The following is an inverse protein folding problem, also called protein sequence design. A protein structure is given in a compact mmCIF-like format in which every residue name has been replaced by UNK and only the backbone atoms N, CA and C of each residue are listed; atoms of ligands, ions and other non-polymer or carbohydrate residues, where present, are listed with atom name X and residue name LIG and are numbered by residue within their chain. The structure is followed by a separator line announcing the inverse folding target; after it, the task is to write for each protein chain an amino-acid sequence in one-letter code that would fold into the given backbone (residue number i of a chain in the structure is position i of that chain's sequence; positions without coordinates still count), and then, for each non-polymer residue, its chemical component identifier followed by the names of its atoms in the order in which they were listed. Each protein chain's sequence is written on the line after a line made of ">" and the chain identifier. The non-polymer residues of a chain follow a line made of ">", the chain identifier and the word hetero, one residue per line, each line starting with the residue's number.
data_IF_531483184928
#
_entry.id   IF_531483184928
#
_cell.length_a   1.000
_cell.length_b   1.000
_cell.length_c   1.000
_cell.angle_alpha   90.00
_cell.angle_beta   90.00
_cell.angle_gamma   90.00
#
_symmetry.space_group_name_H-M   'P 1'
#
loop_
_entity.id
_entity.type
_entity.pdbx_description
1 polymer ?
#
# COMPACT_ATOMS: atom_id res chain seq x y z
N UNK A 1 -15.11 21.24 -6.01
CA UNK A 1 -15.42 20.40 -4.54
C UNK A 1 -16.22 19.93 -4.96
N UNK A 2 -17.61 19.98 -5.73
CA UNK A 2 -18.83 18.83 -6.29
C UNK A 2 -18.46 17.53 -6.58
N UNK A 3 -17.39 17.76 -7.75
CA UNK A 3 -16.54 16.73 -8.84
C UNK A 3 -16.20 15.08 -7.65
N UNK A 4 -14.82 16.48 -6.77
CA UNK A 4 -14.25 15.18 -5.45
C UNK A 4 -15.12 14.80 -4.59
N UNK A 5 -15.81 15.47 -4.20
CA UNK A 5 -17.06 15.05 -3.22
C UNK A 5 -17.97 13.67 -3.55
N UNK A 6 -18.30 13.98 -4.91
CA UNK A 6 -18.59 12.86 -5.46
C UNK A 6 -17.84 11.60 -5.75
N UNK A 7 -16.14 11.79 -6.07
CA UNK A 7 -15.75 10.84 -6.18
C UNK A 7 -14.94 10.62 -5.01
N UNK A 8 -15.32 10.84 -3.54
CA UNK A 8 -15.13 10.44 -2.86
C UNK A 8 -16.03 9.74 -1.60
N UNK A 9 -16.96 9.62 -2.44
CA UNK A 9 -18.48 8.98 -2.17
C UNK A 9 -19.39 9.84 -0.67
N UNK A 10 -18.78 11.06 -0.31
CA UNK A 10 -19.08 11.83 0.93
C UNK A 10 -20.32 12.21 0.13
N UNK A 11 -21.38 11.85 1.42
CA UNK A 11 -22.75 12.95 1.25
C UNK A 11 -22.53 14.37 1.29
N UNK A 12 -23.88 15.50 0.86
CA UNK A 12 -23.22 16.67 1.32
C UNK A 12 -24.03 17.30 2.70
N UNK A 13 -24.30 16.28 3.30
CA UNK A 13 -24.65 16.26 4.77
C UNK A 13 -23.54 15.73 5.92
N UNK A 14 -23.34 14.44 4.96
CA UNK A 14 -21.67 14.31 6.45
C UNK A 14 -20.70 15.04 6.11
N UNK A 15 -20.76 15.73 4.48
CA UNK A 15 -19.48 16.91 4.48
C UNK A 15 -19.83 18.32 5.39
N UNK A 16 -20.89 18.13 5.75
CA UNK A 16 -21.46 19.61 6.49
C UNK A 16 -20.98 19.28 8.03
N UNK A 17 -21.57 18.10 8.40
CA UNK A 17 -20.92 17.19 9.58
C UNK A 17 -19.24 17.53 9.94
N UNK A 18 -18.65 17.06 9.41
CA UNK A 18 -17.05 17.32 9.49
C UNK A 18 -16.37 18.35 9.25
N UNK A 19 -17.47 20.29 8.72
CA UNK A 19 -16.57 20.62 8.61
C UNK A 19 -17.10 22.04 9.46
N UNK A 20 -17.74 21.38 10.23
CA UNK A 20 -18.72 22.20 11.44
C UNK A 20 -20.14 23.11 10.50
N UNK A 21 -20.87 23.00 9.22
CA UNK A 21 -21.67 23.88 8.55
C UNK A 21 -22.79 23.21 8.55
N UNK A 22 -23.74 23.87 7.62
CA UNK A 22 -25.01 23.25 7.33
C UNK A 22 -24.63 22.39 6.24
N UNK A 23 -25.65 21.27 5.53
CA UNK A 23 -25.82 20.97 4.09
C UNK A 23 -26.31 22.04 3.24
N UNK A 24 -27.12 23.52 3.65
CA UNK A 24 -27.54 24.33 2.91
C UNK A 24 -25.87 25.20 2.49
N UNK A 25 -25.29 25.25 2.95
CA UNK A 25 -24.10 26.00 3.10
C UNK A 25 -23.16 25.56 2.23
N UNK A 26 -22.50 23.90 2.29
CA UNK A 26 -22.26 22.82 1.36
C UNK A 26 -22.62 23.09 -0.49
N UNK A 27 -23.98 22.69 -0.13
CA UNK A 27 -24.56 23.27 -1.38
C UNK A 27 -24.19 24.44 -2.07
N UNK A 28 -24.55 25.40 -1.38
CA UNK A 28 -23.84 27.13 -2.14
C UNK A 28 -22.92 27.04 -2.42
N UNK A 29 -21.47 26.39 -1.57
CA UNK A 29 -19.79 26.03 -1.91
C UNK A 29 -20.23 25.34 -3.20
N UNK A 30 -20.63 24.04 -3.89
CA UNK A 30 -21.02 23.09 -4.92
C UNK A 30 -21.68 23.99 -6.44
N UNK A 31 -22.27 25.36 -5.75
CA UNK A 31 -22.83 25.76 -6.58
C UNK A 31 -21.67 27.20 -7.06
N UNK A 32 -20.90 26.81 -6.01
CA UNK A 32 -19.78 28.41 -6.26
C UNK A 32 -21.01 30.30 -6.08
N UNK A 33 -22.05 29.60 -5.16
CA UNK A 33 -22.76 31.07 -4.74
C UNK A 33 -22.20 31.56 -3.44
N UNK A 34 -21.20 30.62 -2.87
CA UNK A 34 -20.42 31.09 -1.45
C UNK A 34 -18.89 30.09 -1.38
N UNK A 35 -17.93 30.94 -0.75
CA UNK A 35 -16.41 30.76 -1.00
C UNK A 35 -17.00 30.15 0.70
N UNK A 36 -15.92 29.00 0.96
CA UNK A 36 -15.82 28.46 2.35
C UNK A 36 -14.71 29.16 2.59
N UNK A 37 -14.81 29.58 4.61
CA UNK A 37 -14.05 30.45 5.39
C UNK A 37 -12.83 29.74 5.67
N UNK A 38 -11.73 30.39 5.83
CA UNK A 38 -10.30 29.85 5.78
C UNK A 38 -10.00 28.23 6.42
N UNK A 39 -10.70 28.61 7.65
CA UNK A 39 -10.76 27.29 8.12
C UNK A 39 -11.14 26.47 7.91
N UNK A 40 -12.50 26.23 7.03
CA UNK A 40 -12.63 24.83 6.33
C UNK A 40 -12.63 24.52 4.57
N UNK A 41 -11.85 25.86 4.02
CA UNK A 41 -10.39 25.93 3.08
C UNK A 41 -9.58 24.72 3.58
N UNK A 42 -9.22 25.23 4.98
CA UNK A 42 -7.91 24.16 5.40
C UNK A 42 -8.69 22.74 5.56
N UNK A 43 -9.94 22.50 5.78
CA UNK A 43 -10.33 20.48 6.15
C UNK A 43 -10.44 20.29 4.92
N UNK A 44 -10.99 21.17 3.40
CA UNK A 44 -11.39 20.48 2.87
C UNK A 44 -10.22 20.64 1.70
N UNK A 45 -9.43 20.79 1.97
CA UNK A 45 -8.09 20.78 1.59
C UNK A 45 -7.25 19.58 2.21
N UNK A 46 -7.19 19.05 3.24
CA UNK A 46 -6.57 17.91 4.01
C UNK A 46 -7.26 16.87 3.74
N UNK A 47 -8.40 17.31 3.37
CA UNK A 47 -9.55 16.21 2.94
C UNK A 47 -9.45 15.70 1.33
N UNK A 48 -9.01 16.60 0.71
CA UNK A 48 -8.86 16.66 -0.68
C UNK A 48 -7.29 15.93 -1.00
N UNK A 49 -6.47 16.27 -0.61
CA UNK A 49 -4.83 15.43 -0.47
C UNK A 49 -4.82 14.06 0.11
N UNK A 50 -6.06 13.60 1.62
CA UNK A 50 -5.67 12.45 1.63
C UNK A 50 -6.43 11.79 0.42
N UNK A 51 -7.55 12.14 -0.25
CA UNK A 51 -8.21 11.61 -0.86
C UNK A 51 -7.81 10.88 -2.39
N UNK A 52 -7.08 12.24 -2.54
CA UNK A 52 -5.96 11.84 -3.79
C UNK A 52 -5.16 10.92 -3.76
N UNK A 53 -4.10 10.61 -2.37
CA UNK A 53 -3.25 9.97 -2.03
C UNK A 53 -4.22 8.58 -2.01
N UNK A 54 -5.54 8.20 -1.59
CA UNK A 54 -5.79 6.88 -1.32
C UNK A 54 -6.31 6.44 -2.74
N UNK A 55 -6.17 7.28 -3.88
CA UNK A 55 -6.55 6.50 -5.16
C UNK A 55 -5.17 6.04 -5.71
N UNK A 56 -4.16 6.83 -5.33
CA UNK A 56 -3.39 6.37 -5.90
C UNK A 56 -2.81 4.92 -5.24
N UNK A 57 -2.82 4.67 -3.33
CA UNK A 57 -2.57 3.24 -2.96
C UNK A 57 -3.65 2.53 -3.91
N UNK A 58 -4.95 2.94 -4.06
CA UNK A 58 -5.86 1.66 -5.13
C UNK A 58 -5.02 1.65 -6.50
N UNK A 59 -4.46 2.58 -6.93
CA UNK A 59 -3.80 2.03 -8.48
C UNK A 59 -2.82 1.51 -7.86
N UNK A 60 -2.02 1.59 -7.13
CA UNK A 60 -0.53 0.07 -6.83
C UNK A 60 -1.20 -1.09 -6.38
N UNK A 61 -2.64 -0.67 -5.49
CA UNK A 61 -2.98 -2.63 -4.95
C UNK A 61 -3.65 -3.19 -6.94
N UNK A 62 -4.32 -2.13 -7.32
CA UNK A 62 -4.26 -3.06 -9.00
C UNK A 62 -3.24 -3.52 -9.44
N UNK A 63 -2.25 -2.35 -9.79
CA UNK A 63 -1.13 -3.07 -10.48
C UNK A 63 -0.23 -4.01 -9.84
N UNK A 64 -0.48 -3.95 -8.32
CA UNK A 64 0.17 -5.11 -7.67
C UNK A 64 -0.57 -7.08 -8.33
N UNK A 65 -1.71 -6.19 -7.88
CA UNK A 65 -3.07 -7.61 -8.06
C UNK A 65 -2.69 -8.14 -9.84
N UNK A 66 -3.04 -7.60 -10.72
CA UNK A 66 -3.20 -7.51 -12.05
C UNK A 66 -1.82 -8.03 -12.45
N UNK A 67 -0.92 -7.58 -11.80
CA UNK A 67 0.93 -8.03 -12.83
C UNK A 67 1.11 -10.03 -12.26
N UNK A 68 1.95 -9.61 -13.81
CA UNK A 68 2.12 -10.99 -14.38
C UNK A 68 3.44 -11.72 -13.62
N UNK A 69 4.09 -10.85 -13.10
CA UNK A 69 5.43 -11.52 -11.96
C UNK A 69 4.90 -12.09 -10.86
N UNK A 70 5.63 -12.73 -9.95
CA UNK A 70 5.46 -12.76 -8.20
C UNK A 70 5.61 -11.74 -7.70
N UNK A 71 4.73 -10.88 -7.62
CA UNK A 71 4.53 -9.62 -6.68
C UNK A 71 3.48 -9.78 -5.61
N UNK A 72 3.89 -8.90 -4.28
CA UNK A 72 2.89 -8.43 -3.18
C UNK A 72 3.56 -7.41 -2.73
N UNK A 73 2.74 -7.16 -1.86
CA UNK A 73 2.81 -5.57 -0.98
C UNK A 73 2.58 -6.18 0.64
N UNK A 74 3.52 -5.68 1.20
CA UNK A 74 3.55 -5.62 2.82
C UNK A 74 3.48 -4.19 3.82
N UNK A 75 2.86 -4.30 4.83
CA UNK A 75 3.53 -2.98 5.76
C UNK A 75 4.50 -3.71 6.06
N UNK A 76 5.65 -2.75 5.93
CA UNK A 76 7.40 -2.89 6.18
C UNK A 76 7.77 -3.93 7.73
N UNK A 77 6.84 -2.71 8.55
CA UNK A 77 7.31 -3.53 10.38
C UNK A 77 6.68 -4.51 10.46
N UNK A 78 5.42 -4.95 10.47
CA UNK A 78 4.43 -5.86 10.64
C UNK A 78 4.39 -7.46 9.62
N UNK A 79 5.19 -7.19 8.09
CA UNK A 79 5.15 -8.25 7.43
C UNK A 79 3.81 -8.30 7.32
N UNK A 80 2.70 -7.49 7.12
CA UNK A 80 1.32 -8.39 7.12
C UNK A 80 0.80 -7.88 5.25
N UNK A 81 0.69 -9.29 4.27
CA UNK A 81 0.31 -8.63 3.72
C UNK A 81 -1.10 -7.67 3.05
N UNK A 82 -0.62 -7.08 2.39
CA UNK A 82 -2.13 -5.76 2.00
C UNK A 82 -2.18 -6.75 0.62
N UNK A 83 -1.83 -6.95 -0.73
CA UNK A 83 -2.13 -7.48 -1.86
C UNK A 83 -1.11 -7.92 -2.19
N UNK A 84 -1.27 -9.33 -2.97
CA UNK A 84 -0.69 -10.29 -4.14
C UNK A 84 -0.85 -10.43 -5.19
N UNK A 85 0.02 -10.83 -6.49
CA UNK A 85 -0.26 -10.93 -7.61
C UNK A 85 -1.30 -12.26 -7.99
N UNK A 86 -1.72 -12.82 -8.68
CA UNK A 86 -1.97 -14.04 -9.52
C UNK A 86 -0.75 -15.25 -9.63
N UNK A 87 0.04 -14.43 -10.03
CA UNK A 87 1.56 -15.91 -10.27
C UNK A 87 2.20 -15.72 -8.73
N UNK A 88 2.16 -14.89 -7.93
CA UNK A 88 2.41 -15.15 -6.35
C UNK A 88 1.45 -16.38 -5.40
N UNK A 89 -0.12 -16.03 -5.51
CA UNK A 89 -0.88 -16.98 -5.12
C UNK A 89 -0.36 -18.22 -5.76
N UNK A 90 -0.29 -18.65 -6.86
CA UNK A 90 0.10 -19.73 -7.60
C UNK A 90 0.92 -20.69 -6.74
N UNK A 91 2.20 -19.60 -6.62
CA UNK A 91 3.49 -20.00 -6.44
C UNK A 91 3.03 -20.55 -4.87
N UNK A 92 2.45 -20.06 -3.93
CA UNK A 92 2.34 -19.79 -2.58
C UNK A 92 1.22 -21.17 -2.34
N UNK A 93 0.69 -21.57 -3.38
CA UNK A 93 -0.28 -22.73 -3.51
C UNK A 93 -1.98 -21.85 -2.30
N UNK A 94 -1.87 -20.85 -2.36
CA UNK A 94 -2.93 -20.36 -1.77
C UNK A 94 -3.50 -19.29 -2.03
N UNK A 95 -4.66 -18.88 -2.14
CA UNK A 95 -5.58 -17.66 -1.95
C UNK A 95 -4.84 -16.64 -1.44
N UNK A 96 -4.79 -14.74 -2.15
CA UNK A 96 -4.29 -13.96 -0.72
C UNK A 96 -5.35 -13.78 -0.19
N UNK A 97 -6.86 -13.71 -0.43
CA UNK A 97 -7.84 -13.37 0.36
C UNK A 97 -7.59 -14.18 1.72
N UNK A 98 -7.12 -15.01 1.90
CA UNK A 98 -6.93 -15.97 3.44
C UNK A 98 -6.02 -15.58 4.29
N UNK A 99 -4.68 -14.99 3.33
CA UNK A 99 -3.56 -14.13 4.09
C UNK A 99 -3.37 -12.67 4.28
N UNK A 100 -4.75 -11.39 3.54
CA UNK A 100 -4.65 -10.34 4.01
C UNK A 100 -4.57 -9.91 5.31
N UNK A 101 -4.09 -9.29 5.63
CA UNK A 101 -3.50 -9.09 7.51
C UNK A 101 -2.98 -9.93 8.03
N UNK A 102 -2.21 -10.75 7.53
CA UNK A 102 -1.58 -12.06 7.87
C UNK A 102 -0.44 -11.60 7.92
N UNK A 103 0.87 -11.48 8.68
CA UNK A 103 1.80 -11.11 9.59
C UNK A 103 2.96 -12.26 8.35
N UNK A 104 3.41 -12.62 7.08
CA UNK A 104 4.09 -13.32 6.44
C UNK A 104 4.85 -13.78 7.03
N UNK A 105 5.72 -13.02 7.77
CA UNK A 105 7.21 -13.60 8.48
C UNK A 105 6.93 -14.79 8.96
N UNK A 106 6.14 -15.43 9.62
CA UNK A 106 6.10 -17.32 9.60
C UNK A 106 6.38 -18.13 8.63
N UNK A 107 6.52 -17.56 7.52
CA UNK A 107 6.72 -18.31 6.44
C UNK A 107 8.40 -17.88 6.17
N UNK A 108 9.29 -17.20 6.21
CA UNK A 108 10.36 -16.45 6.02
C UNK A 108 11.53 -17.88 6.39
N UNK A 109 11.99 -17.75 5.02
CA UNK A 109 13.26 -19.19 4.51
C UNK A 109 14.65 -18.42 5.96
N UNK A 110 15.91 -18.60 6.20
CA UNK A 110 16.70 -18.06 6.64
C UNK A 110 17.66 -17.57 6.07
N UNK A 111 17.51 -17.19 4.62
CA UNK A 111 17.55 -16.06 4.07
C UNK A 111 17.17 -14.57 3.47
N UNK A 112 15.47 -15.11 4.31
CA UNK A 112 14.28 -13.75 4.27
C UNK A 112 15.04 -13.01 5.63
N UNK A 113 15.13 -14.05 6.64
CA UNK A 113 15.62 -13.54 7.91
C UNK A 113 17.00 -12.95 8.04
N UNK A 114 17.77 -13.43 6.81
CA UNK A 114 19.42 -12.77 7.39
C UNK A 114 19.32 -11.12 6.47
N UNK A 115 18.30 -10.93 5.31
CA UNK A 115 18.16 -9.99 4.85
C UNK A 115 17.00 -8.97 5.74
N UNK A 116 16.34 -9.47 6.23
CA UNK A 116 15.56 -8.26 7.22
C UNK A 116 16.63 -8.29 8.11
N UNK A 117 17.40 -8.89 8.55
CA UNK A 117 18.22 -8.23 9.65
C UNK A 117 19.49 -7.13 9.27
N UNK A 118 20.02 -7.58 8.08
CA UNK A 118 20.14 -6.19 7.52
C UNK A 118 19.72 -4.99 7.13
N UNK A 119 18.97 -5.15 7.44
CA UNK A 119 17.88 -3.68 6.41
C UNK A 119 18.36 -2.48 7.50
N UNK A 120 18.42 -2.73 9.31
CA UNK A 120 18.68 -1.50 9.81
C UNK A 120 20.36 -1.26 9.21
N UNK A 121 21.44 -1.80 9.00
CA UNK A 121 22.66 -1.75 8.78
C UNK A 121 23.09 -0.98 7.65
N UNK A 122 21.63 -0.81 6.74
CA UNK A 122 21.85 -0.47 5.14
C UNK A 122 20.79 0.68 5.18
N UNK A 123 20.47 1.21 6.55
CA UNK A 123 19.66 2.40 6.67
C UNK A 123 18.48 2.60 5.88
N UNK A 124 18.20 1.49 5.92
CA UNK A 124 16.42 0.68 5.37
C UNK A 124 15.49 1.45 6.41
N UNK A 125 15.54 1.95 7.32
CA UNK A 125 14.49 2.87 8.06
C UNK A 125 14.88 4.91 7.84
N UNK A 126 15.78 4.41 7.82
CA UNK A 126 16.03 6.49 7.46
C UNK A 126 16.71 6.80 6.10
N UNK A 127 15.63 6.17 5.72
CA UNK A 127 15.75 6.59 3.94
C UNK A 127 16.81 6.60 3.05
N UNK A 128 18.15 5.60 3.61
CA UNK A 128 19.05 6.29 2.95
C UNK A 128 19.22 4.54 2.11
N UNK A 129 18.47 3.80 2.36
CA UNK A 129 18.21 2.80 0.95
C UNK A 129 16.92 2.14 0.94
N UNK A 130 16.30 2.58 -0.74
CA UNK A 130 14.85 2.23 -1.10
C UNK A 130 14.47 0.81 -1.39
N UNK A 131 15.87 0.70 -1.62
CA UNK A 131 15.72 -1.13 -2.39
C UNK A 131 16.78 -2.27 -1.93
N UNK A 132 16.67 -3.52 -2.01
CA UNK A 132 17.47 -4.42 -1.60
C UNK A 132 17.03 -5.79 -2.16
N UNK A 133 18.31 -6.55 -3.28
CA UNK A 133 18.49 -7.62 -3.89
C UNK A 133 18.65 -8.74 -3.02
N UNK A 134 18.43 -9.52 -3.15
CA UNK A 134 19.27 -10.88 -2.48
C UNK A 134 18.95 -12.49 -2.91
N UNK A 135 19.75 -13.07 -3.33
CA UNK A 135 19.91 -14.43 -3.71
C UNK A 135 18.76 -15.70 -2.58
N UNK A 136 18.36 -16.35 -2.93
CA UNK A 136 17.56 -17.48 -1.84
C UNK A 136 17.69 -18.59 -2.45
N UNK A 137 17.51 -19.68 -1.32
CA UNK A 137 17.40 -21.04 -2.17
C UNK A 137 16.35 -21.94 -2.78
N UNK A 138 15.19 -21.00 -2.08
CA UNK A 138 13.72 -21.53 -2.48
C UNK A 138 13.37 -22.69 -1.44
N UNK A 139 12.35 -22.58 -1.24
CA UNK A 139 11.75 -23.69 -0.72
C UNK A 139 10.86 -24.91 -1.08
N UNK A 140 10.63 -25.72 -1.43
CA UNK A 140 9.51 -26.98 -1.73
C UNK A 140 8.92 -27.27 -0.52
N UNK A 141 7.28 -26.77 -0.99
CA UNK A 141 6.44 -27.41 -0.48
C UNK A 141 6.50 -26.50 1.37
N UNK A 142 5.79 -27.43 2.50
CA UNK A 142 5.10 -26.44 3.44
C UNK A 142 6.37 -25.80 4.53
N UNK A 143 5.97 -24.67 4.75
CA UNK A 143 4.38 -24.29 5.56
C UNK A 143 4.15 -23.29 4.34
N UNK A 144 4.84 -22.91 3.29
CA UNK A 144 4.48 -22.03 2.38
C UNK A 144 5.91 -22.54 1.45
N UNK A 145 5.54 -22.67 0.11
CA UNK A 145 6.79 -23.22 -1.15
C UNK A 145 7.33 -21.22 -1.30
N UNK A 146 8.17 -21.16 -1.72
CA UNK A 146 8.64 -20.02 -1.90
C UNK A 146 9.54 -20.72 -3.21
N UNK A 147 9.96 -20.25 -4.20
CA UNK A 147 10.59 -20.54 -5.60
C UNK A 147 11.39 -19.63 -6.00
N UNK A 148 11.29 -18.29 -5.92
CA UNK A 148 12.39 -17.64 -5.85
C UNK A 148 13.85 -17.54 -6.60
N UNK A 149 14.10 -17.35 -7.11
CA UNK A 149 15.81 -17.35 -7.10
C UNK A 149 16.30 -16.08 -6.52
N UNK A 150 15.91 -14.76 -6.83
CA UNK A 150 16.01 -13.96 -6.14
C UNK A 150 14.95 -12.69 -5.55
N UNK A 151 14.97 -12.17 -4.57
CA UNK A 151 13.80 -11.33 -4.15
C UNK A 151 14.47 -9.83 -4.39
N UNK A 152 13.64 -9.20 -4.82
CA UNK A 152 13.67 -7.42 -4.71
C UNK A 152 12.88 -7.24 -3.92
N UNK A 153 13.54 -6.33 -2.71
CA UNK A 153 12.58 -5.68 -1.55
C UNK A 153 12.48 -3.87 -2.32
N UNK A 154 11.59 -2.98 -2.25
CA UNK A 154 11.70 -1.66 -2.77
C UNK A 154 10.87 -1.55 -1.82
N UNK A 155 10.91 0.19 -0.98
CA UNK A 155 9.74 0.53 -0.16
C UNK A 155 9.49 2.01 -0.37
N UNK A 156 8.54 2.32 0.15
CA UNK A 156 7.97 3.30 0.01
C UNK A 156 6.65 3.85 0.80
N UNK A 157 6.26 4.91 0.93
CA UNK A 157 5.06 5.20 1.91
C UNK A 157 3.29 4.74 0.72
N UNK A 158 3.06 4.75 1.95
CA UNK A 158 1.22 5.08 1.04
C UNK A 158 0.86 6.48 1.70
N UNK A 159 0.03 6.81 0.79
CA UNK A 159 -1.25 7.86 1.01
C UNK A 159 -1.24 8.23 3.17
N UNK A 160 -1.32 7.29 3.76
CA UNK A 160 -1.60 7.54 5.26
C UNK A 160 -0.17 7.82 5.81
N UNK A 161 1.39 7.69 5.06
CA UNK A 161 2.25 7.48 6.01
C UNK A 161 2.71 6.50 6.35
N UNK A 162 1.73 5.16 6.11
CA UNK A 162 2.24 3.45 5.93
C UNK A 162 3.69 3.18 5.21
N UNK A 163 4.44 3.00 5.95
CA UNK A 163 5.92 2.37 5.14
C UNK A 163 5.38 0.86 4.86
N UNK A 164 5.29 0.46 3.75
CA UNK A 164 5.15 -0.34 2.81
C UNK A 164 6.55 -0.90 1.94
N UNK A 165 6.24 -2.27 1.78
CA UNK A 165 7.45 -3.03 0.85
C UNK A 165 7.10 -3.33 0.12
N UNK A 166 7.28 -3.36 -1.46
CA UNK A 166 6.70 -4.38 -2.19
C UNK A 166 7.82 -5.37 -2.63
N UNK A 167 7.64 -6.51 -2.87
CA UNK A 167 8.31 -7.70 -2.91
C UNK A 167 8.20 -8.39 -4.03
N UNK A 168 9.13 -8.56 -4.77
CA UNK A 168 9.04 -8.65 -6.47
C UNK A 168 10.25 -9.98 -6.20
N UNK A 169 9.82 -10.97 -7.20
CA UNK A 169 10.23 -12.54 -7.16
C UNK A 169 10.72 -12.96 -8.17
N UNK A 170 12.24 -13.07 -8.29
CA UNK A 170 12.95 -13.39 -9.81
C UNK A 170 13.29 -14.86 -9.70
N UNK A 171 13.30 -15.58 -11.37
CA UNK A 171 14.12 -16.73 -11.49
C UNK A 171 15.67 -16.56 -11.87
N UNK A 172 16.02 -14.92 -11.88
CA UNK A 172 17.73 -14.66 -12.73
C UNK A 172 17.43 -13.59 -11.99
N UNK A 173 18.95 -12.75 -11.47
CA UNK A 173 19.22 -11.52 -11.42
C UNK A 173 18.74 -10.36 -11.80
N UNK A 174 17.65 -9.66 -11.00
CA UNK A 174 16.81 -8.23 -11.60
C UNK A 174 17.83 -7.05 -11.84
N UNK A 175 19.37 -7.28 -11.74
CA UNK A 175 19.53 -6.16 -12.23
C UNK A 175 20.67 -6.35 -13.03
#
# INVERSE_FOLDING_TARGET
>A
MRQWRRESDIKQSRLADIVGVTQATVSRWEQGVQAPAPIQLGILRQMMTRNRNFRLDQAIRRLVIQSHQRVHLIEDRSHRLLCASAPREKEWQRNSSDLIGMSLWRFATPEIARAEKSLHDLGWHDDQADHLTFETSGRNGPPMPIIDKFILWERFFLSDGTAVRLTTGFDHDPR
#
